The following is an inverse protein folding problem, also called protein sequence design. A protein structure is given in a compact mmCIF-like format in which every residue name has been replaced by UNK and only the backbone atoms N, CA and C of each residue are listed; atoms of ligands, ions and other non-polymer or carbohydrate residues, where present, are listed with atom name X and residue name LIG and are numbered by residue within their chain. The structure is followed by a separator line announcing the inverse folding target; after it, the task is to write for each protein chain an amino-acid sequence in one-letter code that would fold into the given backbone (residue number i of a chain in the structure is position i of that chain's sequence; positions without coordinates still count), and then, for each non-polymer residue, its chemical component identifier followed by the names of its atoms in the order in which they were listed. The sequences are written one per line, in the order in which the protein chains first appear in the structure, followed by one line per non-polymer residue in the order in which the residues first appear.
data_IF_207943510063
#
_entry.id   IF_207943510063
#
_cell.length_a   1.000
_cell.length_b   1.000
_cell.length_c   1.000
_cell.angle_alpha   90.00
_cell.angle_beta   90.00
_cell.angle_gamma   90.00
#
_symmetry.space_group_name_H-M   'P 1'
#
loop_
_entity.id
_entity.type
_entity.pdbx_description
1 polymer ?
#
# COMPACT_ATOMS: atom_id res chain seq x y z
N UNK A 1 -7.96 -45.41 7.38
CA UNK A 1 -8.02 -45.84 8.46
C UNK A 1 -8.42 -44.42 9.32
N UNK A 2 -9.34 -43.96 9.81
CA UNK A 2 -10.35 -44.53 10.56
C UNK A 2 -10.02 -44.99 12.04
N UNK A 3 -10.70 -44.72 13.49
CA UNK A 3 -11.51 -43.64 13.93
C UNK A 3 -10.83 -44.00 15.48
N UNK A 4 -11.50 -42.95 15.99
CA UNK A 4 -12.80 -42.39 16.42
C UNK A 4 -11.68 -41.10 17.55
N UNK A 5 -12.67 -39.72 18.09
CA UNK A 5 -14.00 -39.29 18.00
C UNK A 5 -14.34 -39.94 19.25
N UNK A 6 -14.28 -38.68 19.93
CA UNK A 6 -15.52 -38.43 21.69
C UNK A 6 -15.00 -36.67 21.63
N UNK A 7 -15.60 -36.10 22.49
CA UNK A 7 -16.89 -36.02 22.55
C UNK A 7 -17.66 -35.19 23.94
N UNK A 8 -17.02 -34.30 24.78
CA UNK A 8 -17.39 -33.22 25.15
C UNK A 8 -17.31 -31.91 25.04
N UNK A 9 -18.28 -30.94 24.88
CA UNK A 9 -19.61 -31.03 26.09
C UNK A 9 -19.23 -29.58 26.67
N UNK A 10 -19.87 -28.50 26.91
CA UNK A 10 -19.78 -27.46 27.33
C UNK A 10 -20.60 -27.49 29.15
N UNK A 11 -19.44 -26.76 30.00
CA UNK A 11 -19.73 -27.05 31.35
C UNK A 11 -18.87 -25.64 32.36
N UNK A 12 -20.10 -25.02 32.12
CA UNK A 12 -19.32 -23.76 32.99
C UNK A 12 -19.88 -24.23 34.28
N UNK A 13 -19.20 -24.71 35.79
CA UNK A 13 -19.09 -25.06 36.49
C UNK A 13 -18.69 -23.59 37.15
N UNK A 14 -19.95 -22.76 37.44
CA UNK A 14 -19.68 -21.60 38.03
C UNK A 14 -19.92 -21.64 39.41
N UNK A 15 -18.52 -22.35 40.42
CA UNK A 15 -18.88 -22.38 42.07
C UNK A 15 -18.73 -21.08 42.66
N UNK A 16 -20.27 -20.38 42.64
CA UNK A 16 -20.71 -19.60 43.69
C UNK A 16 -20.55 -20.15 45.17
N UNK A 17 -18.94 -19.59 45.82
CA UNK A 17 -18.95 -19.65 47.21
C UNK A 17 -19.71 -18.51 47.73
N UNK A 18 -20.68 -18.67 48.58
CA UNK A 18 -21.86 -17.51 49.06
C UNK A 18 -20.56 -16.77 50.01
N UNK A 19 -20.31 -15.70 49.64
CA UNK A 19 -19.96 -14.90 50.89
C UNK A 19 -20.54 -14.09 51.68
N UNK A 20 -21.78 -14.58 52.46
CA UNK A 20 -22.11 -13.95 53.47
C UNK A 20 -21.51 -12.74 54.52
N UNK A 21 -21.64 -11.70 54.14
CA UNK A 21 -20.90 -10.53 55.37
C UNK A 21 -20.88 -9.28 54.74
N UNK A 22 -20.90 -8.75 53.13
CA UNK A 22 -20.63 -7.59 53.17
C UNK A 22 -22.05 -6.13 53.18
N UNK A 23 -22.37 -5.14 53.25
CA UNK A 23 -23.40 -4.17 53.09
C UNK A 23 -23.64 -3.79 52.09
N UNK A 24 -24.99 -3.67 51.20
CA UNK A 24 -24.78 -3.13 50.32
C UNK A 24 -25.03 -2.51 49.03
N UNK A 25 -23.88 -1.59 49.79
CA UNK A 25 -23.37 -0.67 48.87
C UNK A 25 -22.26 -0.54 47.72
N UNK A 26 -21.72 -1.74 47.68
CA UNK A 26 -20.53 -2.35 46.92
C UNK A 26 -20.63 -3.22 46.26
N UNK A 27 -22.12 -3.55 45.07
CA UNK A 27 -22.16 -4.17 44.13
C UNK A 27 -21.62 -3.16 42.82
N UNK A 28 -20.97 -4.04 42.15
CA UNK A 28 -20.20 -3.39 40.85
C UNK A 28 -21.88 -3.68 39.99
N UNK A 29 -21.24 -2.85 39.01
CA UNK A 29 -22.68 -3.19 37.92
C UNK A 29 -21.89 -4.00 36.53
N UNK A 30 -23.00 -4.58 36.08
CA UNK A 30 -22.61 -5.61 34.69
C UNK A 30 -22.19 -4.60 33.37
N UNK A 31 -22.14 -4.09 33.56
CA UNK A 31 -21.36 -3.67 32.91
C UNK A 31 -19.54 -3.49 33.00
N UNK A 32 -19.18 -3.46 34.01
CA UNK A 32 -17.98 -3.57 34.50
C UNK A 32 -17.06 -4.56 34.72
N UNK A 33 -17.70 -5.77 34.30
CA UNK A 33 -16.98 -7.56 33.94
C UNK A 33 -16.76 -7.08 32.60
N UNK A 34 -16.80 -6.52 31.66
CA UNK A 34 -16.79 -6.92 30.16
C UNK A 34 -15.08 -6.21 30.21
N UNK A 35 -14.98 -5.17 31.51
CA UNK A 35 -13.20 -4.40 30.80
C UNK A 35 -11.91 -5.41 31.61
N UNK A 36 -12.23 -6.28 32.15
CA UNK A 36 -11.44 -7.47 33.03
C UNK A 36 -10.53 -8.01 32.48
N UNK A 37 -11.18 -8.58 31.20
CA UNK A 37 -10.09 -9.80 30.29
C UNK A 37 -9.22 -9.42 29.74
N UNK A 38 -8.98 -8.22 29.91
CA UNK A 38 -8.10 -7.43 28.76
C UNK A 38 -6.61 -7.84 29.82
N UNK A 39 -6.35 -8.44 30.98
CA UNK A 39 -5.47 -8.89 31.83
C UNK A 39 -5.23 -10.13 31.32
N UNK A 40 -5.31 -11.22 31.00
CA UNK A 40 -5.09 -12.68 30.63
C UNK A 40 -3.95 -12.94 29.53
N UNK A 41 -3.57 -11.81 28.93
CA UNK A 41 -2.84 -12.32 28.01
C UNK A 41 -0.85 -12.52 28.79
N UNK A 42 -0.35 -13.78 27.82
CA UNK A 42 1.22 -14.05 28.72
C UNK A 42 2.14 -13.03 28.38
N UNK A 43 2.86 -13.04 29.24
CA UNK A 43 4.10 -11.56 29.19
C UNK A 43 4.78 -11.60 27.58
N UNK A 44 4.69 -12.62 27.32
CA UNK A 44 5.97 -12.52 25.87
C UNK A 44 4.92 -12.64 25.11
N UNK A 45 3.81 -12.71 24.93
CA UNK A 45 2.41 -12.23 23.80
C UNK A 45 2.81 -11.00 24.04
N UNK A 46 2.52 -10.24 25.05
CA UNK A 46 1.90 -8.50 24.82
C UNK A 46 3.59 -8.27 24.52
N UNK A 47 4.91 -8.52 24.80
CA UNK A 47 6.28 -8.07 24.85
C UNK A 47 6.16 -8.14 23.13
N UNK A 48 5.90 -9.19 22.53
CA UNK A 48 6.07 -9.53 20.93
C UNK A 48 4.92 -8.51 20.19
N UNK A 49 4.10 -8.28 20.52
CA UNK A 49 3.02 -7.13 19.68
C UNK A 49 3.08 -6.24 20.40
N UNK A 50 3.53 -5.63 21.10
CA UNK A 50 4.95 -3.99 21.64
C UNK A 50 5.61 -3.91 20.56
N UNK A 51 6.67 -5.27 20.45
CA UNK A 51 7.81 -4.84 19.61
C UNK A 51 7.17 -5.26 18.23
N UNK A 52 6.14 -5.63 17.49
CA UNK A 52 6.00 -5.74 16.24
C UNK A 52 4.66 -4.79 15.49
N UNK A 53 4.63 -3.59 16.45
CA UNK A 53 3.69 -2.59 16.60
C UNK A 53 3.64 -2.18 15.34
N UNK A 54 4.85 -1.60 14.79
CA UNK A 54 4.75 -1.20 13.33
C UNK A 54 4.32 -1.59 11.93
N UNK A 55 5.12 -2.72 12.13
CA UNK A 55 4.53 -3.87 11.15
C UNK A 55 3.21 -4.25 11.25
N UNK A 56 2.37 -4.70 12.59
CA UNK A 56 1.06 -4.90 12.83
C UNK A 56 0.12 -3.43 12.17
N UNK A 57 0.90 -2.10 12.80
CA UNK A 57 0.12 -0.55 12.36
C UNK A 57 0.39 -0.49 10.74
N UNK A 58 1.01 -0.70 9.94
CA UNK A 58 1.64 -1.05 8.56
C UNK A 58 0.44 -1.62 7.75
N UNK A 59 0.54 -3.01 8.34
CA UNK A 59 -0.36 -4.16 7.81
C UNK A 59 -1.70 -3.61 7.85
N UNK A 60 -2.00 -2.98 8.68
CA UNK A 60 -3.86 -2.92 9.12
C UNK A 60 -3.68 -1.47 8.13
N UNK A 61 -3.19 -0.54 8.70
CA UNK A 61 -2.96 0.87 7.54
C UNK A 61 -3.14 0.40 5.94
N UNK A 62 -2.54 -0.46 5.41
CA UNK A 62 -2.16 -1.10 4.18
C UNK A 62 -3.40 -1.66 3.92
N UNK A 63 -4.08 -2.76 4.34
CA UNK A 63 -5.18 -3.41 4.08
C UNK A 63 -6.54 -2.25 3.89
N UNK A 64 -6.58 -1.74 4.85
CA UNK A 64 -7.83 -0.65 5.35
C UNK A 64 -7.16 0.49 4.04
N UNK A 65 -6.40 0.95 3.50
CA UNK A 65 -6.04 1.95 2.54
C UNK A 65 -6.11 1.29 1.11
N UNK A 66 -6.02 0.30 0.96
CA UNK A 66 -6.17 -0.44 -0.11
C UNK A 66 -7.71 -0.85 -0.26
N UNK A 67 -8.68 -1.25 0.31
CA UNK A 67 -9.69 -1.29 0.28
C UNK A 67 -10.78 -0.10 0.15
N UNK A 68 -10.02 0.74 0.53
CA UNK A 68 -10.88 1.89 -0.08
C UNK A 68 -10.22 2.47 -1.45
N UNK A 69 -8.71 2.23 -1.50
CA UNK A 69 -8.28 2.77 -3.28
C UNK A 69 -8.93 1.77 -4.32
N UNK A 70 -9.08 0.59 -3.77
CA UNK A 70 -9.71 -0.06 -4.88
C UNK A 70 -10.58 0.06 -6.00
N UNK A 71 -11.64 0.75 -5.45
CA UNK A 71 -12.89 1.14 -6.14
C UNK A 71 -12.38 2.10 -7.13
N UNK A 72 -11.14 3.48 -7.12
CA UNK A 72 -10.87 4.14 -7.29
C UNK A 72 -9.63 3.40 -8.08
N UNK A 73 -8.71 2.33 -8.27
CA UNK A 73 -8.14 1.84 -9.09
C UNK A 73 -9.07 1.21 -10.13
N UNK A 74 -9.86 0.72 -9.86
CA UNK A 74 -10.65 0.22 -10.64
C UNK A 74 -11.34 0.95 -11.62
N UNK A 75 -11.89 2.42 -11.27
CA UNK A 75 -12.43 3.35 -12.18
C UNK A 75 -11.20 3.78 -13.38
N UNK A 76 -9.91 4.01 -12.74
CA UNK A 76 -9.02 4.38 -13.16
C UNK A 76 -8.54 3.39 -14.25
N UNK A 77 -8.88 2.43 -13.78
CA UNK A 77 -7.74 1.11 -14.94
C UNK A 77 -8.94 0.62 -16.23
N UNK A 78 -10.41 0.78 -15.71
CA UNK A 78 -11.44 0.55 -16.63
C UNK A 78 -11.64 2.11 -17.61
N UNK A 79 -11.23 3.35 -17.29
CA UNK A 79 -11.23 4.52 -18.10
C UNK A 79 -10.46 4.63 -19.01
N UNK A 80 -8.85 4.32 -18.54
CA UNK A 80 -7.46 3.98 -19.06
C UNK A 80 -7.93 2.86 -19.99
N UNK A 81 -8.54 2.39 -20.06
CA UNK A 81 -8.75 0.84 -21.06
C UNK A 81 -9.65 1.40 -21.86
N UNK A 82 -10.81 2.24 -21.54
CA UNK A 82 -11.86 2.67 -22.19
C UNK A 82 -11.35 3.75 -23.59
N UNK A 83 -9.91 4.15 -22.80
CA UNK A 83 -9.17 5.62 -23.97
C UNK A 83 -8.47 4.90 -25.28
N UNK A 84 -8.24 3.70 -24.65
CA UNK A 84 -7.30 2.62 -25.50
C UNK A 84 -8.39 1.66 -26.71
N UNK A 85 -9.35 2.21 -26.66
CA UNK A 85 -10.33 1.23 -27.39
C UNK A 85 -11.13 1.52 -28.71
N UNK A 86 -10.44 1.87 -29.87
CA UNK A 86 -10.87 2.17 -30.91
C UNK A 86 -12.17 0.81 -31.13
N UNK A 87 -13.69 1.16 -31.99
CA UNK A 87 -13.59 2.10 -32.00
C UNK A 87 -15.23 2.66 -30.92
N UNK A 88 -14.88 3.03 -29.84
CA UNK A 88 -15.85 4.11 -29.17
C UNK A 88 -14.97 4.33 -28.07
N UNK A 89 -15.49 5.78 -27.52
CA UNK A 89 -15.31 6.00 -26.29
C UNK A 89 -16.28 5.67 -25.13
N UNK A 90 -15.88 4.27 -25.15
CA UNK A 90 -16.87 3.69 -24.03
C UNK A 90 -17.58 4.06 -22.69
N UNK A 91 -16.68 4.85 -22.06
CA UNK A 91 -16.68 6.15 -21.50
C UNK A 91 -16.53 7.71 -21.75
N UNK A 92 -17.50 8.65 -21.49
CA UNK A 92 -17.40 9.60 -21.80
C UNK A 92 -16.57 10.36 -20.36
N UNK A 93 -17.03 10.37 -19.67
CA UNK A 93 -16.27 10.38 -18.21
C UNK A 93 -16.21 9.95 -17.10
N UNK A 94 -15.66 10.08 -15.88
CA UNK A 94 -15.89 9.59 -15.01
C UNK A 94 -17.29 9.08 -14.17
N UNK A 95 -17.81 10.08 -13.89
CA UNK A 95 -19.23 9.87 -13.80
C UNK A 95 -19.79 8.86 -14.42
N UNK A 96 -19.74 8.72 -15.59
CA UNK A 96 -20.69 7.81 -16.96
C UNK A 96 -19.83 6.31 -16.49
N UNK A 97 -18.05 6.23 -16.45
CA UNK A 97 -17.64 4.69 -16.25
C UNK A 97 -18.16 4.25 -14.37
N UNK A 98 -18.62 5.26 -14.07
CA UNK A 98 -18.91 4.88 -12.30
C UNK A 98 -20.67 3.96 -12.62
N UNK A 99 -21.45 5.10 -13.14
CA UNK A 99 -22.54 4.45 -13.17
C UNK A 99 -22.89 3.51 -14.24
N UNK A 100 -22.36 3.42 -15.58
CA UNK A 100 -22.43 1.90 -16.12
C UNK A 100 -21.63 0.83 -15.51
N UNK A 101 -20.71 0.94 -14.51
CA UNK A 101 -20.07 -0.21 -13.76
C UNK A 101 -21.15 -0.31 -12.69
N UNK A 102 -21.73 0.26 -11.49
CA UNK A 102 -22.60 0.16 -11.11
C UNK A 102 -23.97 -0.48 -11.47
N UNK A 103 -24.76 0.15 -12.67
CA UNK A 103 -25.59 -0.59 -13.24
C UNK A 103 -25.59 -1.91 -14.27
N UNK A 104 -24.06 -2.41 -14.29
CA UNK A 104 -24.20 -3.65 -14.89
C UNK A 104 -23.01 -4.60 -13.83
N UNK A 105 -22.86 -4.01 -12.59
CA UNK A 105 -21.76 -5.35 -11.89
C UNK A 105 -21.83 -5.21 -10.69
N UNK A 106 -22.54 -3.71 -10.33
CA UNK A 106 -23.04 -3.14 -9.11
C UNK A 106 -21.80 -3.05 -8.04
N UNK A 107 -22.06 -3.28 -7.11
CA UNK A 107 -20.87 -3.11 -5.79
C UNK A 107 -19.49 -3.84 -6.41
N UNK A 108 -19.54 -5.48 -6.53
CA UNK A 108 -18.76 -6.33 -6.78
C UNK A 108 -18.03 -5.60 -7.92
N UNK A 109 -18.49 -5.41 -8.66
CA UNK A 109 -17.52 -4.95 -10.26
C UNK A 109 -16.95 -3.99 -9.56
N UNK A 110 -16.26 -3.48 -8.33
CA UNK A 110 -15.64 -1.91 -8.50
C UNK A 110 -14.58 -3.18 -7.64
N UNK A 111 -15.13 -4.17 -7.10
CA UNK A 111 -14.27 -5.05 -6.13
C UNK A 111 -13.67 -6.08 -6.50
N UNK A 112 -13.80 -6.56 -7.70
CA UNK A 112 -13.34 -7.43 -8.58
C UNK A 112 -12.33 -7.95 -8.98
N UNK A 113 -11.23 -8.89 -8.84
CA UNK A 113 -9.75 -8.78 -8.33
C UNK A 113 -9.24 -7.92 -7.65
N UNK A 114 -9.47 -7.97 -6.40
CA UNK A 114 -9.12 -7.58 -5.51
C UNK A 114 -7.39 -8.34 -4.89
N UNK A 115 -7.68 -9.21 -4.45
CA UNK A 115 -6.53 -10.22 -3.86
C UNK A 115 -5.15 -9.86 -4.12
N UNK A 116 -4.72 -10.31 -5.67
CA UNK A 116 -3.33 -9.95 -5.78
C UNK A 116 -2.93 -8.99 -5.88
N UNK A 117 -3.18 -7.47 -5.75
CA UNK A 117 -3.10 -6.20 -5.72
C UNK A 117 -2.71 -6.24 -4.23
N UNK A 118 -4.33 -6.58 -3.67
CA UNK A 118 -3.86 -6.32 -1.99
C UNK A 118 -2.81 -7.34 -1.26
N UNK A 119 -2.66 -8.21 -1.51
CA UNK A 119 -1.83 -8.74 -0.66
C UNK A 119 0.03 -8.41 -1.19
N UNK A 120 -0.10 -7.82 -2.61
CA UNK A 120 1.29 -7.37 -2.92
C UNK A 120 1.49 -6.09 -2.64
N UNK A 121 0.69 -4.98 -2.04
CA UNK A 121 0.79 -3.85 -1.92
C UNK A 121 1.01 -3.91 -0.12
N UNK A 122 -0.12 -4.70 0.64
CA UNK A 122 0.06 -4.57 1.75
C UNK A 122 1.71 -5.56 1.98
N UNK A 123 2.31 -6.16 1.85
CA UNK A 123 3.71 -6.63 2.17
C UNK A 123 4.67 -5.98 1.65
N UNK A 124 4.53 -4.91 0.63
CA UNK A 124 5.61 -3.83 0.10
C UNK A 124 5.42 -2.94 1.35
N UNK A 125 4.18 -2.28 1.80
CA UNK A 125 3.73 -1.24 2.61
C UNK A 125 4.56 -1.76 3.92
N UNK A 126 3.99 -2.96 4.11
CA UNK A 126 4.34 -3.08 5.53
C UNK A 126 5.87 -2.86 5.77
N UNK A 127 7.14 -3.49 4.82
CA UNK A 127 8.51 -3.80 4.68
C UNK A 127 9.18 -2.28 4.74
N UNK A 128 8.44 -1.31 3.96
CA UNK A 128 8.54 0.04 4.07
C UNK A 128 8.86 0.68 5.26
N UNK A 129 7.24 0.48 5.81
CA UNK A 129 7.30 1.27 7.32
C UNK A 129 8.57 0.48 7.90
N UNK A 130 8.21 -1.12 8.19
CA UNK A 130 9.47 -1.65 9.18
C UNK A 130 11.14 -0.96 9.06
N UNK A 131 11.60 -0.79 7.68
CA UNK A 131 12.56 -0.58 7.23
C UNK A 131 12.93 1.07 7.72
N UNK A 132 11.40 2.02 7.27
CA UNK A 132 12.10 3.52 7.91
C UNK A 132 11.85 3.61 9.53
N UNK A 133 10.84 2.55 10.31
CA UNK A 133 11.09 2.63 11.46
C UNK A 133 12.31 2.55 12.15
N UNK A 134 13.05 1.39 11.87
CA UNK A 134 14.33 0.68 12.18
C UNK A 134 15.68 1.95 11.61
N UNK A 135 15.18 1.97 10.94
CA UNK A 135 16.44 3.19 9.90
C UNK A 135 16.77 4.50 10.70
N UNK A 136 15.30 4.87 10.74
CA UNK A 136 14.88 6.39 11.49
C UNK A 136 15.48 6.30 12.86
N UNK A 137 15.05 5.21 13.55
CA UNK A 137 15.68 4.87 15.23
C UNK A 137 16.93 4.93 15.34
N UNK A 138 17.51 3.80 14.55
CA UNK A 138 19.22 3.59 14.59
C UNK A 138 19.71 5.00 13.89
N UNK A 139 19.67 5.96 13.20
CA UNK A 139 19.91 6.95 12.57
C UNK A 139 20.17 7.97 13.69
N UNK A 140 18.70 7.97 14.05
CA UNK A 140 18.71 9.42 15.83
C UNK A 140 19.46 9.02 16.73
N UNK A 141 19.94 7.53 16.87
CA UNK A 141 20.99 7.16 18.13
C UNK A 141 22.37 7.28 17.64
N UNK A 142 22.69 7.10 16.36
CA UNK A 142 24.39 7.39 15.42
C UNK A 142 24.37 8.94 15.50
N UNK A 143 23.50 9.95 14.93
CA UNK A 143 23.80 11.01 15.25
C UNK A 143 23.34 12.10 16.60
N UNK A 144 23.00 11.46 16.90
CA UNK A 144 22.46 12.79 18.17
C UNK A 144 21.40 13.77 17.74
N UNK A 145 21.28 13.55 15.89
CA UNK A 145 20.53 14.69 16.04
C UNK A 145 18.93 15.06 16.44
N UNK A 146 18.71 16.19 16.99
CA UNK A 146 17.30 16.94 18.52
C UNK A 146 16.91 16.79 17.26
N UNK A 147 16.00 16.18 16.86
CA UNK A 147 14.57 16.21 16.15
C UNK A 147 13.35 17.15 16.65
N UNK A 148 13.30 17.45 17.97
CA UNK A 148 12.70 18.26 18.95
C UNK A 148 12.82 19.29 18.72
N UNK A 149 13.98 20.03 18.75
CA UNK A 149 14.10 21.32 18.19
C UNK A 149 14.76 21.94 16.95
N UNK A 150 14.97 21.04 16.27
CA UNK A 150 15.11 21.34 15.11
C UNK A 150 14.26 20.83 13.52
N UNK A 151 13.26 21.29 12.94
CA UNK A 151 12.66 21.14 11.76
C UNK A 151 13.18 20.07 10.76
N UNK A 152 14.42 21.24 10.40
CA UNK A 152 15.13 20.71 9.13
C UNK A 152 16.26 19.46 9.57
N UNK A 153 16.33 19.08 10.80
CA UNK A 153 17.08 17.60 11.67
C UNK A 153 16.14 16.61 11.59
N UNK A 154 14.57 16.66 11.34
CA UNK A 154 13.59 15.93 11.58
C UNK A 154 13.24 15.02 10.01
N UNK A 155 12.70 16.34 9.09
CA UNK A 155 13.27 16.45 7.50
C UNK A 155 14.29 15.76 6.82
N UNK A 156 15.84 15.77 6.79
CA UNK A 156 16.78 15.22 6.87
C UNK A 156 16.75 13.69 7.31
N UNK A 157 16.79 13.85 8.51
CA UNK A 157 16.83 12.34 8.85
C UNK A 157 15.30 11.10 8.43
N UNK A 158 14.39 11.82 8.46
CA UNK A 158 13.16 11.12 7.62
C UNK A 158 13.30 10.92 6.40
N UNK A 159 14.12 12.03 5.32
CA UNK A 159 14.54 12.02 4.26
C UNK A 159 15.67 10.29 3.74
N UNK A 160 16.33 10.39 4.88
CA UNK A 160 17.44 9.67 4.65
C UNK A 160 16.81 8.15 4.68
N UNK A 161 16.11 8.15 5.78
CA UNK A 161 15.45 6.84 6.69
C UNK A 161 14.60 6.10 5.38
N UNK A 162 13.56 7.42 5.13
CA UNK A 162 12.55 7.07 3.76
C UNK A 162 13.56 6.85 2.44
N UNK A 163 14.29 7.02 2.24
CA UNK A 163 15.11 6.45 1.30
C UNK A 163 15.54 5.71 0.84
N UNK A 164 16.35 4.91 2.01
CA UNK A 164 17.23 4.07 2.62
C UNK A 164 16.07 2.54 2.59
N UNK A 165 14.30 2.48 3.15
CA UNK A 165 12.94 2.29 2.97
C UNK A 165 12.65 1.57 1.68
N UNK A 166 12.99 2.83 0.60
CA UNK A 166 12.69 2.33 -0.72
C UNK A 166 13.65 1.47 -1.40
N UNK A 167 15.39 1.62 -1.03
CA UNK A 167 16.14 1.00 -1.77
C UNK A 167 15.86 -0.78 -1.36
N UNK A 168 15.75 -0.62 0.40
CA UNK A 168 15.14 -2.01 0.60
C UNK A 168 13.88 -2.69 -0.12
N UNK A 169 12.72 -2.18 0.11
CA UNK A 169 11.73 -2.50 -0.95
C UNK A 169 12.14 -3.00 -2.24
N UNK A 170 12.73 -2.42 -2.59
CA UNK A 170 12.92 -2.11 -4.49
C UNK A 170 13.27 -3.77 -4.71
N UNK A 171 14.19 -4.89 -3.43
CA UNK A 171 14.32 -6.18 -3.61
C UNK A 171 13.04 -6.76 -3.88
N UNK A 172 11.94 -6.41 -3.16
CA UNK A 172 10.92 -7.14 -3.15
C UNK A 172 9.56 -6.79 -4.59
N UNK A 173 9.72 -5.14 -4.72
CA UNK A 173 8.32 -4.52 -5.48
C UNK A 173 9.52 -4.41 -6.56
N UNK A 174 10.59 -4.16 -7.54
CA UNK A 174 11.17 -5.07 -8.64
C UNK A 174 10.18 -5.95 -9.23
N UNK A 175 10.26 -7.13 -8.74
CA UNK A 175 10.20 -8.52 -9.72
C UNK A 175 8.35 -8.66 -9.85
N UNK A 176 7.48 -7.87 -8.84
CA UNK A 176 6.34 -7.70 -8.49
C UNK A 176 5.97 -6.81 -9.21
N UNK A 177 6.16 -5.47 -9.32
CA UNK A 177 5.76 -4.75 -10.47
C UNK A 177 5.88 -5.25 -11.79
N UNK A 178 7.61 -5.94 -12.02
CA UNK A 178 7.65 -6.66 -13.37
C UNK A 178 6.83 -7.09 -14.05
N UNK A 179 6.24 -8.25 -12.91
CA UNK A 179 5.22 -9.10 -13.47
C UNK A 179 3.70 -8.75 -13.57
N UNK A 180 3.55 -7.41 -13.20
CA UNK A 180 2.15 -6.49 -13.43
C UNK A 180 2.58 -5.90 -14.36
N UNK A 181 3.71 -5.16 -14.73
CA UNK A 181 3.50 -4.90 -15.99
C UNK A 181 3.65 -5.60 -17.67
N UNK A 182 4.33 -6.92 -17.33
CA UNK A 182 4.47 -7.81 -18.39
C UNK A 182 3.23 -8.58 -18.58
N UNK A 183 2.28 -8.68 -17.66
CA UNK A 183 0.74 -8.94 -17.74
C UNK A 183 -0.02 -8.42 -18.21
N UNK A 184 0.59 -6.67 -17.76
CA UNK A 184 -0.57 -5.28 -18.76
C UNK A 184 -0.18 -5.49 -19.91
N UNK A 185 1.15 -6.09 -20.35
CA UNK A 185 1.60 -6.07 -21.74
C UNK A 185 0.95 -7.27 -22.67
N UNK A 186 1.20 -7.98 -21.91
CA UNK A 186 0.70 -9.23 -22.79
C UNK A 186 -0.97 -9.07 -23.17
N UNK A 187 -1.75 -8.73 -22.22
CA UNK A 187 -3.26 -8.15 -21.99
C UNK A 187 -3.82 -7.43 -23.20
N UNK A 188 -2.51 -6.05 -23.39
CA UNK A 188 -2.54 -5.36 -24.79
C UNK A 188 -2.37 -6.26 -26.47
N UNK A 189 -0.99 -6.32 -26.11
CA UNK A 189 -0.79 -7.35 -27.48
C UNK A 189 -2.13 -8.86 -27.58
N UNK A 190 -2.57 -9.33 -27.29
CA UNK A 190 -3.49 -10.32 -26.97
C UNK A 190 -4.51 -9.71 -27.70
N UNK A 191 -4.99 -8.45 -27.50
CA UNK A 191 -6.12 -7.57 -27.81
C UNK A 191 -5.96 -7.14 -29.40
N UNK A 192 -4.64 -6.21 -29.45
CA UNK A 192 -4.10 -6.29 -31.23
C UNK A 192 -3.86 -7.18 -31.28
N UNK A 193 -3.36 -8.00 -31.53
CA UNK A 193 -3.43 -9.32 -32.72
C UNK A 193 -4.64 -9.53 -32.87
N UNK A 194 -5.76 -9.93 -31.98
CA UNK A 194 -7.15 -10.22 -32.37
C UNK A 194 -8.20 -9.03 -33.35
N UNK A 195 -7.56 -7.91 -33.35
CA UNK A 195 -7.74 -6.74 -34.11
C UNK A 195 -7.49 -7.26 -36.00
N UNK A 196 -6.18 -8.03 -35.91
CA UNK A 196 -5.90 -8.65 -37.35
C UNK A 196 -6.92 -9.36 -38.46
N UNK A 197 -7.59 -9.05 -38.99
CA UNK A 197 -8.12 -9.84 -39.66
C UNK A 197 -7.58 -11.03 -40.64
N UNK A 198 -7.48 -12.24 -39.77
CA UNK A 198 -6.23 -13.35 -40.48
C UNK A 198 -7.22 -13.84 -41.35
N UNK A 199 -6.91 -14.30 -42.47
CA UNK A 199 -7.43 -15.01 -43.80
C UNK A 199 -7.82 -15.95 -42.97
N UNK A 200 -9.00 -16.78 -43.27
CA UNK A 200 -9.54 -17.69 -43.01
C UNK A 200 -9.27 -18.96 -43.73
N UNK A 201 -8.00 -19.42 -43.15
CA UNK A 201 -7.52 -20.57 -43.73
C UNK A 201 -6.84 -21.17 -42.37
N UNK A 202 -7.09 -22.93 -42.27
CA UNK A 202 -6.77 -23.45 -40.92
C UNK A 202 -7.93 -22.52 -39.36
N UNK A 203 -7.89 -23.88 -38.90
CA UNK A 203 -8.75 -23.61 -37.71
C UNK A 203 -7.91 -23.19 -35.85
N UNK A 204 -7.38 -22.21 -35.87
CA UNK A 204 -6.44 -21.76 -35.36
C UNK A 204 -7.40 -21.78 -34.05
N UNK A 205 -7.51 -22.34 -32.95
CA UNK A 205 -7.68 -22.41 -31.34
C UNK A 205 -8.20 -21.13 -30.87
N UNK A 206 -8.95 -20.19 -30.76
CA UNK A 206 -8.71 -19.21 -29.79
C UNK A 206 -8.30 -19.30 -28.59
N UNK A 207 -6.66 -18.71 -28.51
CA UNK A 207 -5.96 -18.77 -27.36
C UNK A 207 -6.27 -18.48 -26.12
N UNK A 208 -7.11 -19.03 -25.49
CA UNK A 208 -7.49 -19.41 -24.33
C UNK A 208 -7.26 -19.21 -23.29
N UNK A 209 -5.76 -18.20 -22.97
CA UNK A 209 -4.06 -18.44 -21.95
C UNK A 209 -4.45 -17.16 -21.08
N UNK A 210 -5.60 -16.46 -20.08
CA UNK A 210 -5.35 -15.49 -19.37
C UNK A 210 -4.10 -15.97 -18.07
N UNK A 211 -2.90 -16.26 -18.68
CA UNK A 211 -1.55 -16.32 -17.47
C UNK A 211 -2.01 -15.69 -16.63
N UNK A 212 -1.43 -16.64 -15.83
CA UNK A 212 -1.35 -16.51 -14.37
C UNK A 212 0.05 -16.05 -13.90
N UNK A 213 0.05 -15.01 -12.94
CA UNK A 213 1.43 -14.02 -12.50
C UNK A 213 2.50 -15.10 -12.35
N UNK A 214 2.23 -16.45 -12.18
CA UNK A 214 3.22 -17.31 -11.57
C UNK A 214 4.17 -17.92 -12.77
N UNK A 215 2.69 -18.23 -13.94
CA UNK A 215 3.46 -18.68 -15.31
C UNK A 215 4.41 -17.63 -15.75
N UNK A 216 3.67 -16.36 -16.34
CA UNK A 216 5.20 -15.12 -16.56
C UNK A 216 6.22 -15.28 -16.00
N UNK A 217 5.89 -15.29 -14.62
CA UNK A 217 7.44 -15.19 -13.59
C UNK A 217 8.05 -16.13 -13.91
N UNK A 218 7.92 -17.59 -13.72
CA UNK A 218 8.55 -18.60 -14.21
C UNK A 218 9.19 -19.14 -15.95
N UNK A 219 8.75 -17.90 -16.75
CA UNK A 219 9.09 -18.20 -17.99
C UNK A 219 10.15 -16.80 -18.47
N UNK A 220 9.85 -15.89 -17.61
CA UNK A 220 10.89 -15.21 -17.76
C UNK A 220 12.35 -15.44 -16.49
N UNK A 221 12.46 -16.57 -15.46
CA UNK A 221 13.16 -17.48 -14.89
C UNK A 221 13.74 -18.51 -15.94
N UNK A 222 13.32 -19.06 -16.72
CA UNK A 222 13.62 -20.14 -17.38
C UNK A 222 14.53 -19.29 -18.93
N UNK A 223 14.03 -17.99 -19.51
CA UNK A 223 14.53 -17.38 -20.46
C UNK A 223 15.53 -16.36 -19.65
N UNK A 224 15.28 -16.05 -18.79
CA UNK A 224 16.72 -15.12 -18.57
C UNK A 224 17.61 -15.43 -17.15
N UNK A 225 17.23 -16.24 -16.31
CA UNK A 225 17.20 -16.52 -15.41
C UNK A 225 17.01 -15.65 -14.07
N UNK A 226 17.09 -15.47 -12.82
CA UNK A 226 16.51 -14.90 -11.51
C UNK A 226 16.52 -13.37 -12.12
N UNK A 227 17.78 -13.12 -12.41
CA UNK A 227 18.33 -11.92 -12.79
C UNK A 227 17.18 -11.07 -13.91
N UNK A 228 16.85 -12.24 -14.14
CA UNK A 228 15.63 -11.43 -15.47
C UNK A 228 14.69 -10.93 -14.44
N UNK A 229 14.41 -11.09 -13.29
CA UNK A 229 13.25 -10.71 -12.48
C UNK A 229 13.47 -8.99 -12.69
N UNK A 230 14.94 -8.79 -11.98
CA UNK A 230 15.29 -7.57 -11.66
C UNK A 230 15.86 -6.89 -12.81
N UNK A 231 15.28 -7.02 -14.04
CA UNK A 231 15.94 -6.23 -15.05
C UNK A 231 15.08 -4.13 -15.69
N UNK A 232 15.79 -3.65 -14.98
CA UNK A 232 15.63 -2.17 -14.64
C UNK A 232 15.65 -1.34 -13.29
N UNK A 233 16.02 -2.76 -12.32
CA UNK A 233 16.45 -2.67 -10.95
C UNK A 233 16.87 -1.40 -10.45
N UNK A 234 17.84 -0.48 -11.48
CA UNK A 234 18.67 1.00 -11.03
C UNK A 234 18.23 2.24 -11.22
N UNK A 235 16.98 2.11 -12.22
CA UNK A 235 16.07 2.99 -12.31
C UNK A 235 14.92 2.74 -11.13
N UNK A 236 14.42 1.21 -11.06
CA UNK A 236 13.21 1.02 -9.88
C UNK A 236 13.33 2.02 -8.83
N UNK A 237 14.80 1.40 -8.33
CA UNK A 237 15.30 1.91 -7.00
C UNK A 237 15.68 3.36 -6.96
N UNK A 238 16.26 4.04 -7.95
CA UNK A 238 15.72 5.62 -8.10
C UNK A 238 14.56 5.96 -8.14
N UNK A 239 13.81 5.78 -8.01
CA UNK A 239 11.91 6.25 -8.36
C UNK A 239 11.60 5.62 -6.71
N UNK A 240 12.08 4.42 -6.16
CA UNK A 240 11.36 3.78 -4.99
C UNK A 240 11.79 4.78 -3.91
N UNK A 241 13.04 5.11 -4.40
CA UNK A 241 13.69 5.54 -3.17
C UNK A 241 13.80 7.25 -2.95
N UNK A 242 13.71 8.27 -4.13
CA UNK A 242 12.97 9.28 -3.83
C UNK A 242 11.51 9.42 -3.29
N UNK A 243 10.81 8.70 -3.75
CA UNK A 243 9.66 8.41 -3.97
C UNK A 243 9.08 8.30 -1.95
N UNK A 244 9.94 7.21 -1.77
CA UNK A 244 9.70 6.98 -0.13
C UNK A 244 9.94 8.00 0.38
N UNK A 245 11.65 8.66 0.37
CA UNK A 245 12.19 9.31 0.96
C UNK A 245 11.57 11.17 1.29
N UNK A 246 11.20 11.32 0.13
CA UNK A 246 9.65 12.55 -0.17
C UNK A 246 8.69 12.31 0.43
N UNK A 247 8.16 10.94 0.51
CA UNK A 247 6.85 10.65 1.35
C UNK A 247 7.01 10.56 2.60
N UNK A 248 8.17 10.22 3.18
CA UNK A 248 8.25 10.07 4.92
C UNK A 248 8.37 11.21 5.78
N UNK A 249 9.12 11.63 4.56
CA UNK A 249 9.68 13.77 5.01
C UNK A 249 8.47 14.92 5.47
N UNK A 250 7.93 14.36 3.78
CA UNK A 250 6.93 15.42 3.83
C UNK A 250 5.54 14.92 4.89
N UNK A 251 5.74 13.78 5.31
CA UNK A 251 4.41 13.15 6.53
C UNK A 251 4.91 13.98 7.69
N UNK A 252 6.45 13.86 8.16
CA UNK A 252 6.93 14.09 9.47
C UNK A 252 7.45 15.86 9.24
N UNK A 253 7.43 16.18 8.14
CA UNK A 253 7.25 17.83 8.38
C UNK A 253 5.92 18.32 8.27
N UNK A 254 4.95 18.30 7.69
CA UNK A 254 3.36 18.12 7.69
C UNK A 254 3.03 18.04 9.34
N UNK A 255 2.83 16.79 9.83
CA UNK A 255 3.07 16.43 11.27
C UNK A 255 3.15 17.45 12.26
N UNK A 256 4.77 18.13 11.90
CA UNK A 256 4.89 18.96 13.17
C UNK A 256 4.62 20.31 13.11
N UNK A 257 4.47 20.78 11.78
CA UNK A 257 3.97 21.94 11.37
C UNK A 257 2.35 21.92 11.89
N UNK A 258 1.05 21.02 11.57
CA UNK A 258 -0.11 20.63 11.91
C UNK A 258 -0.34 20.21 13.35
N UNK A 259 0.82 20.10 14.11
CA UNK A 259 0.75 19.48 15.56
C UNK A 259 0.30 20.54 16.27
N UNK A 260 -0.33 21.04 17.39
CA UNK A 260 -1.08 21.97 18.17
C UNK A 260 0.56 22.16 19.19
N UNK A 261 0.44 23.03 19.65
CA UNK A 261 1.75 23.42 20.86
C UNK A 261 1.48 22.18 22.24
N UNK A 262 0.71 21.56 22.43
CA UNK A 262 0.30 20.31 23.45
C UNK A 262 1.20 19.44 22.91
N UNK A 263 1.93 19.09 21.89
CA UNK A 263 2.74 18.09 21.13
C UNK A 263 2.12 16.65 20.54
N UNK A 264 0.36 16.59 20.99
CA UNK A 264 -0.08 15.67 20.61
C UNK A 264 -1.16 16.25 19.38
N UNK A 265 -0.95 15.03 18.50
CA UNK A 265 -1.10 14.91 16.99
C UNK A 265 -2.33 14.44 16.93
N UNK A 266 -3.69 15.25 16.38
CA UNK A 266 -5.29 14.81 16.30
C UNK A 266 -5.10 13.95 15.09
N UNK A 267 -6.49 12.69 15.39
CA UNK A 267 -7.01 11.73 13.98
C UNK A 267 -6.69 12.40 12.86
N UNK A 268 -7.29 13.72 12.39
CA UNK A 268 -7.22 14.86 11.72
C UNK A 268 -5.84 15.48 11.28
N UNK A 269 -4.47 15.54 11.94
CA UNK A 269 -3.19 15.65 11.92
C UNK A 269 -2.88 14.89 11.05
N UNK A 270 -3.25 13.32 11.80
CA UNK A 270 -2.42 12.06 10.29
C UNK A 270 -3.00 12.61 9.47
N UNK A 271 -4.69 12.39 9.15
CA UNK A 271 -5.19 12.65 8.19
C UNK A 271 -4.87 13.29 6.53
N UNK A 272 -4.47 14.44 7.07
CA UNK A 272 -3.93 15.92 6.83
C UNK A 272 -2.27 16.04 6.49
N UNK A 273 -1.46 15.36 7.28
CA UNK A 273 0.07 15.32 6.95
C UNK A 273 0.03 13.85 6.06
N UNK A 274 -0.83 13.30 6.04
CA UNK A 274 -0.56 11.20 5.32
C UNK A 274 -1.14 11.87 3.75
N UNK A 275 -2.31 12.93 3.62
CA UNK A 275 -2.68 13.20 2.31
C UNK A 275 -2.04 14.40 1.62
N UNK A 276 -0.57 15.22 2.33
CA UNK A 276 -0.14 15.88 1.92
C UNK A 276 1.42 15.07 1.34
N UNK A 277 1.87 14.02 2.35
CA UNK A 277 2.42 13.20 2.18
C UNK A 277 2.15 12.54 0.57
N UNK A 278 1.30 12.07 0.08
CA UNK A 278 0.82 11.77 -0.50
C UNK A 278 0.69 12.60 -1.77
N UNK A 279 0.35 13.99 -1.81
CA UNK A 279 0.63 14.47 -3.29
C UNK A 279 1.94 15.18 -3.45
N UNK A 280 2.75 15.18 -2.18
CA UNK A 280 4.43 15.73 -2.33
C UNK A 280 5.17 14.42 -3.13
N UNK A 281 4.93 12.97 -2.64
CA UNK A 281 5.53 12.19 -3.48
C UNK A 281 5.06 12.08 -4.56
N UNK A 282 3.67 12.39 -4.97
CA UNK A 282 3.01 12.10 -6.26
C UNK A 282 3.38 12.93 -7.52
N UNK A 283 4.09 14.88 -6.97
CA UNK A 283 4.41 15.38 -7.64
C UNK A 283 6.15 15.39 -8.03
N UNK A 284 6.59 14.74 -7.24
CA UNK A 284 8.26 14.26 -7.52
C UNK A 284 7.98 13.01 -9.04
N UNK A 285 7.48 12.15 -8.23
CA UNK A 285 6.93 10.95 -9.19
C UNK A 285 6.56 11.29 -10.63
N UNK A 286 5.75 11.76 -10.85
CA UNK A 286 4.48 11.56 -11.39
C UNK A 286 4.91 11.97 -12.91
N UNK A 287 6.18 12.84 -13.19
CA UNK A 287 6.59 12.82 -14.53
C UNK A 287 7.75 11.84 -15.03
N UNK A 288 7.93 10.70 -14.00
CA UNK A 288 9.27 9.55 -14.19
C UNK A 288 7.70 8.18 -14.92
N UNK A 289 6.36 8.23 -13.90
CA UNK A 289 5.19 7.10 -13.98
C UNK A 289 4.96 7.74 -15.15
N UNK A 290 4.33 8.70 -15.60
CA UNK A 290 3.95 9.49 -17.07
C UNK A 290 4.87 8.74 -18.16
N UNK A 291 6.38 9.09 -18.21
CA UNK A 291 7.54 8.89 -19.53
C UNK A 291 7.16 6.93 -19.55
N UNK A 292 7.55 6.36 -18.21
CA UNK A 292 6.96 5.20 -17.87
C UNK A 292 5.90 4.43 -18.44
N UNK A 293 4.76 4.86 -18.75
CA UNK A 293 3.33 4.94 -19.45
C UNK A 293 3.35 4.76 -20.72
N UNK A 294 4.03 6.02 -21.48
CA UNK A 294 3.66 6.06 -22.53
C UNK A 294 5.02 5.70 -23.00
N UNK A 295 5.92 5.46 -22.45
CA UNK A 295 6.88 4.44 -23.22
C UNK A 295 6.21 3.06 -23.21
N UNK A 296 5.70 2.44 -22.41
CA UNK A 296 4.89 1.00 -22.40
C UNK A 296 4.20 1.30 -23.45
N UNK A 297 2.63 2.31 -23.46
CA UNK A 297 2.10 1.92 -24.73
C UNK A 297 2.92 2.40 -26.50
N UNK A 298 3.84 3.24 -26.36
CA UNK A 298 4.74 2.71 -27.31
C UNK A 298 5.47 1.30 -28.23
N UNK A 299 5.90 0.53 -26.74
CA UNK A 299 5.88 -0.47 -27.37
C UNK A 299 5.06 -1.55 -27.73
N UNK A 300 4.16 -1.24 -26.82
CA UNK A 300 2.96 -1.84 -27.36
C UNK A 300 2.23 -1.47 -28.69
N UNK A 301 2.62 -0.48 -29.13
CA UNK A 301 1.98 0.33 -30.90
C UNK A 301 3.44 -0.20 -31.74
N UNK A 302 4.03 -0.81 -30.97
CA UNK A 302 5.20 -1.12 -32.34
C UNK A 302 6.38 -0.15 -32.41
N UNK A 303 6.72 0.74 -31.78
CA UNK A 303 7.45 2.07 -31.82
C UNK A 303 8.59 2.19 -31.37
N UNK A 304 9.20 2.14 -32.04
CA UNK A 304 10.98 1.99 -30.80
C UNK A 304 11.83 3.13 -30.42
N UNK A 305 10.62 4.50 -30.37
CA UNK A 305 11.23 5.82 -29.62
C UNK A 305 12.07 5.81 -28.73
N UNK A 306 13.33 6.05 -28.28
CA UNK A 306 13.74 6.03 -27.65
C UNK A 306 13.17 7.25 -26.62
N UNK A 307 13.99 7.29 -25.23
CA UNK A 307 12.91 7.94 -24.01
C UNK A 307 13.53 9.10 -24.41
N UNK A 308 14.81 9.61 -24.25
CA UNK A 308 15.18 11.19 -24.89
C UNK A 308 14.15 12.03 -25.76
N UNK A 309 13.92 10.83 -26.99
CA UNK A 309 13.26 11.62 -27.77
C UNK A 309 11.30 11.93 -27.75
N UNK A 310 11.13 10.90 -27.02
CA UNK A 310 10.05 11.01 -25.93
C UNK A 310 9.84 12.36 -25.13
N UNK A 311 11.03 12.17 -24.79
CA UNK A 311 10.60 13.38 -23.21
C UNK A 311 11.49 15.06 -24.32
N UNK A 312 11.77 15.01 -25.31
CA UNK A 312 11.99 15.90 -26.34
C UNK A 312 10.74 16.50 -26.95
N UNK A 313 9.91 15.66 -27.51
CA UNK A 313 8.72 15.32 -27.74
C UNK A 313 7.10 15.77 -26.99
N UNK A 314 7.35 15.84 -25.64
CA UNK A 314 6.47 15.89 -24.52
C UNK A 314 6.83 17.32 -24.11
N UNK A 315 7.86 17.64 -24.25
CA UNK A 315 8.49 19.25 -23.74
C UNK A 315 7.80 20.29 -25.17
N UNK A 316 8.55 19.62 -26.28
CA UNK A 316 8.28 20.39 -27.60
C UNK A 316 6.78 20.81 -28.04
N UNK A 317 6.16 19.86 -27.25
CA UNK A 317 4.59 20.03 -27.85
C UNK A 317 3.39 20.76 -26.61
N UNK A 318 3.86 19.95 -25.39
CA UNK A 318 3.00 20.46 -24.12
C UNK A 318 4.28 20.96 -22.90
N UNK A 319 4.69 21.39 -23.46
CA UNK A 319 6.42 22.00 -21.80
C UNK A 319 6.23 21.05 -20.54
N UNK A 320 6.30 22.15 -19.89
CA UNK A 320 6.50 21.56 -18.37
C UNK A 320 5.13 20.76 -18.21
N UNK A 321 4.14 21.31 -18.52
CA UNK A 321 2.52 20.74 -18.42
C UNK A 321 1.98 19.30 -19.20
N UNK A 322 2.79 18.91 -20.11
CA UNK A 322 3.06 17.66 -20.76
C UNK A 322 3.29 16.99 -19.74
N UNK A 323 4.21 16.81 -18.83
CA UNK A 323 4.91 15.68 -17.46
C UNK A 323 3.97 15.36 -16.49
N UNK A 324 2.65 16.52 -16.85
CA UNK A 324 1.73 16.42 -15.34
C UNK A 324 0.05 16.33 -16.19
N UNK A 325 0.08 15.76 -17.53
CA UNK A 325 -1.15 15.40 -17.68
C UNK A 325 -2.17 13.84 -17.02
N UNK A 326 -2.90 14.48 -16.72
CA UNK A 326 -3.64 13.21 -15.74
C UNK A 326 -3.47 13.26 -14.57
N UNK A 327 -2.60 14.53 -13.89
CA UNK A 327 -2.13 14.09 -12.56
C UNK A 327 -3.63 14.40 -11.46
N UNK A 328 -4.18 15.07 -12.14
CA UNK A 328 -5.92 15.19 -11.17
C UNK A 328 -6.43 13.97 -10.61
N UNK A 329 -6.73 13.34 -11.65
CA UNK A 329 -7.18 11.66 -11.80
C UNK A 329 -6.40 10.55 -10.60
N UNK A 330 -4.86 11.41 -10.87
CA UNK A 330 -4.23 10.37 -9.48
C UNK A 330 -3.89 11.51 -8.43
N UNK A 331 -3.95 12.50 -8.59
CA UNK A 331 -4.19 12.91 -6.86
C UNK A 331 -5.49 12.71 -6.30
N UNK A 332 -6.74 12.78 -7.14
CA UNK A 332 -7.96 12.34 -6.35
C UNK A 332 -8.10 11.00 -5.99
N UNK A 333 -7.24 10.36 -6.27
CA UNK A 333 -7.41 8.68 -5.99
C UNK A 333 -6.31 8.88 -4.78
N UNK A 334 -5.21 9.21 -4.38
CA UNK A 334 -3.89 9.51 -4.15
C UNK A 334 -4.20 9.96 -2.31
N UNK A 335 -5.08 10.86 -2.29
CA UNK A 335 -5.17 11.46 -1.57
C UNK A 335 -5.94 10.66 -0.08
N UNK A 336 -7.41 10.00 -0.29
CA UNK A 336 -7.79 9.47 0.28
C UNK A 336 -7.08 8.21 0.62
N UNK A 337 -6.22 7.47 0.07
CA UNK A 337 -5.39 6.37 0.32
C UNK A 337 -4.44 6.67 1.26
N UNK A 338 -3.93 7.48 0.75
CA UNK A 338 -2.23 8.21 2.18
C UNK A 338 -2.90 8.70 3.32
N UNK A 339 -4.75 9.66 3.40
CA UNK A 339 -5.07 10.08 4.72
C UNK A 339 -5.38 8.69 5.37
N UNK A 340 -5.97 7.50 4.77
CA UNK A 340 -6.59 6.49 5.42
C UNK A 340 -5.14 5.43 5.96
N UNK A 341 -3.95 5.21 4.67
CA UNK A 341 -3.10 4.63 5.48
C UNK A 341 -2.18 5.20 7.20
N UNK A 342 -2.48 6.70 7.05
CA UNK A 342 -1.50 7.42 7.75
C UNK A 342 -2.56 7.20 9.10
N UNK A 343 -3.53 7.80 9.07
CA UNK A 343 -4.70 7.83 10.15
C UNK A 343 -5.12 6.19 10.75
N UNK A 344 -5.07 5.44 10.30
CA UNK A 344 -4.94 3.61 10.44
C UNK A 344 -3.84 3.30 11.12
N UNK A 345 -2.56 3.49 10.74
CA UNK A 345 -1.02 3.35 11.10
C UNK A 345 -0.75 4.21 12.50
N UNK A 346 -1.51 5.59 12.71
CA UNK A 346 -0.94 6.04 13.95
C UNK A 346 -2.11 5.68 15.01
N UNK A 347 -3.34 5.54 14.83
CA UNK A 347 -4.71 4.30 15.60
C UNK A 347 -3.82 3.46 15.88
N UNK A 348 -3.75 2.54 15.37
CA UNK A 348 -3.10 0.79 15.59
C UNK A 348 -1.87 1.07 16.70
N UNK A 349 -0.99 1.69 15.77
CA UNK A 349 0.27 2.02 16.82
C UNK A 349 -0.17 2.59 18.43
N UNK A 350 -0.94 3.49 18.33
CA UNK A 350 -0.54 4.19 19.52
C UNK A 350 -2.17 3.20 20.37
N UNK A 351 -2.85 2.29 20.02
CA UNK A 351 -3.51 1.38 20.31
C UNK A 351 -2.65 0.17 21.20
N UNK A 352 -1.66 0.11 20.41
CA UNK A 352 -0.59 -0.90 20.72
C UNK A 352 0.47 -0.22 21.99
N UNK A 353 0.39 0.69 21.88
CA UNK A 353 1.32 1.31 22.87
C UNK A 353 0.90 1.70 24.47
N UNK A 354 -0.87 1.70 24.31
CA UNK A 354 -1.63 1.54 25.41
C UNK A 354 -1.44 0.41 26.34
N UNK A 355 -1.30 -0.60 25.64
CA UNK A 355 -1.20 -1.88 26.35
C UNK A 355 0.44 -2.35 26.64
N UNK A 356 1.37 -1.19 26.67
CA UNK A 356 2.94 -1.20 26.70
C UNK A 356 3.16 -1.86 28.16
N UNK A 357 3.30 -3.66 28.42
CA UNK A 357 4.09 -4.56 29.63
C UNK A 357 4.29 -3.56 30.26
N UNK A 358 4.22 -3.70 31.75
CA UNK A 358 4.73 -2.87 32.93
C UNK A 358 6.53 -3.31 32.69
N UNK A 359 7.34 -2.09 32.98
CA UNK A 359 8.60 -2.56 33.31
C UNK A 359 8.87 -3.54 34.37
N UNK A 360 9.53 -5.17 34.18
CA UNK A 360 9.68 -5.63 35.21
C UNK A 360 10.78 -4.99 35.97
N UNK A 361 11.31 -4.37 36.84
CA UNK A 361 11.86 -4.06 37.88
C UNK A 361 13.10 -5.08 38.24
N UNK A 362 13.72 -5.03 37.12
CA UNK A 362 15.32 -6.16 37.04
C UNK A 362 16.04 -5.06 39.16
N UNK A 363 15.47 -6.84 40.41
CA UNK A 363 16.03 -5.90 41.17
C UNK A 363 17.81 -6.31 40.98
N UNK A 364 18.49 -5.40 41.84
CA UNK A 364 19.58 -5.14 42.00
C UNK A 364 19.30 -5.74 43.62
N UNK A 365 19.85 -7.13 43.82
CA UNK A 365 20.87 -7.46 44.87
C UNK A 365 21.98 -7.63 44.86
#
# INVERSE_FOLDING_TARGET
MWASAAGHSLGTNCHITPLTGMPDSAKPSSLDACHLDASSQSPTFTKLVYSAKHVIGASAASFCSVLVGFPFDTIKTRMQWAASTVPMHKYNSMHDCIRKTYSKEGLQGFLRGLGPPLASVALVKSLSFSIYTSTKAQLSYLTNWNTDQSYLSLVSLATVAGSTAGVGVTIISCPLELIKIQRQLEKIVSRDTAKVPVPITTAAEPVKTTRTSWRVARDIIRGNGVAGLYRGIGLHCLRDSIGTGVYFSSYEGAKRLLSSSDGKSGPLTHLLSGGISGVSSWLVIFPLDLIKTKKQAEVLAGSGTKVTDMVRSIFQRDGIRGFYSGFTATLFRAIPIHSINWIVYEQVVKTIEQTRPAATSSHRA
#
